data_IF_588764893776
#
_entry.id   IF_588764893776
#
_cell.length_a   1.000
_cell.length_b   1.000
_cell.length_c   1.000
_cell.angle_alpha   90.00
_cell.angle_beta   90.00
_cell.angle_gamma   90.00
#
_symmetry.space_group_name_H-M   'P 1'
#
loop_
_entity.id
_entity.type
_entity.pdbx_description
1 polymer ?
#
# COMPACT_ATOMS: atom_id res chain seq x y z
N UNK A 1 -2.52 15.94 -34.94
CA UNK A 1 -1.05 15.11 -34.25
C UNK A 1 -1.20 14.69 -32.77
N UNK A 2 -1.87 13.66 -32.77
CA UNK A 2 -2.51 12.68 -31.47
C UNK A 2 -0.83 12.49 -30.76
N UNK A 3 -0.11 13.28 -29.41
CA UNK A 3 0.89 12.80 -29.01
C UNK A 3 0.26 11.39 -28.45
N UNK A 4 0.92 10.47 -28.76
CA UNK A 4 0.82 9.07 -27.79
C UNK A 4 1.35 9.28 -26.68
N UNK A 5 1.27 9.43 -25.58
CA UNK A 5 1.90 9.71 -24.33
C UNK A 5 1.96 7.93 -23.90
N UNK A 6 3.11 7.44 -24.19
CA UNK A 6 3.54 6.30 -23.35
C UNK A 6 3.50 6.37 -21.91
N UNK A 7 2.33 5.91 -21.98
CA UNK A 7 2.01 5.49 -20.22
C UNK A 7 2.89 4.54 -19.64
N UNK A 8 4.43 4.91 -18.98
CA UNK A 8 5.09 4.01 -18.19
C UNK A 8 5.07 3.57 -17.00
N UNK A 9 5.07 2.30 -16.77
CA UNK A 9 5.04 1.86 -15.17
C UNK A 9 6.12 3.27 -14.17
N UNK A 10 5.37 3.32 -13.27
CA UNK A 10 6.02 4.38 -12.06
C UNK A 10 7.00 3.70 -11.34
N UNK A 11 7.96 4.08 -10.93
CA UNK A 11 8.70 3.50 -9.94
C UNK A 11 7.93 3.39 -8.51
N UNK A 12 7.58 2.78 -7.18
CA UNK A 12 6.36 2.86 -6.43
C UNK A 12 7.98 3.82 -5.63
N UNK A 13 7.55 4.96 -5.01
CA UNK A 13 7.55 5.30 -3.64
C UNK A 13 7.45 4.15 -2.40
N UNK A 14 8.63 4.08 -1.64
CA UNK A 14 8.55 3.24 0.04
C UNK A 14 7.81 4.55 0.92
N UNK A 15 7.34 4.34 1.43
CA UNK A 15 7.09 5.37 2.84
C UNK A 15 6.67 4.38 3.75
N UNK A 16 6.34 4.94 5.10
CA UNK A 16 5.64 4.61 6.27
C UNK A 16 5.12 5.50 6.72
N UNK A 17 3.79 4.76 7.57
CA UNK A 17 2.73 5.59 8.32
C UNK A 17 2.80 4.91 9.52
N UNK A 18 2.01 5.78 10.99
CA UNK A 18 2.16 5.39 12.37
C UNK A 18 0.64 5.07 12.63
N UNK A 19 0.21 3.62 12.74
CA UNK A 19 -0.78 3.54 13.75
C UNK A 19 -1.17 4.34 15.14
N UNK A 20 -2.85 3.78 15.14
CA UNK A 20 -3.09 4.94 16.71
C UNK A 20 -2.64 3.82 17.88
N UNK A 21 -2.13 2.44 17.71
CA UNK A 21 -1.84 1.74 19.01
C UNK A 21 -0.24 1.87 18.67
N UNK A 22 0.70 2.16 17.59
CA UNK A 22 1.70 2.83 17.91
C UNK A 22 2.92 2.12 16.74
N UNK A 23 2.33 1.05 16.13
CA UNK A 23 2.55 0.55 15.15
C UNK A 23 2.98 1.35 13.22
N UNK A 24 4.62 0.79 13.42
CA UNK A 24 4.88 1.49 11.91
C UNK A 24 4.31 0.54 10.67
N UNK A 25 3.45 0.86 9.80
CA UNK A 25 3.02 0.46 8.64
C UNK A 25 3.86 1.02 7.48
N UNK A 26 4.81 -0.26 6.65
CA UNK A 26 4.94 0.42 5.60
C UNK A 26 4.27 0.13 4.09
N UNK A 27 4.43 0.82 3.48
CA UNK A 27 3.61 0.61 1.96
C UNK A 27 4.84 1.15 1.15
N UNK A 28 3.71 1.13 -0.46
CA UNK A 28 4.71 1.02 -1.44
C UNK A 28 3.17 2.40 -1.97
N UNK A 29 3.87 3.21 -2.96
CA UNK A 29 2.76 4.02 -3.24
C UNK A 29 3.39 3.91 -4.83
N UNK A 30 2.57 4.58 -5.96
CA UNK A 30 2.97 4.68 -7.41
C UNK A 30 1.38 5.65 -7.73
N UNK A 31 1.65 6.00 -8.80
CA UNK A 31 0.56 6.23 -9.39
C UNK A 31 -0.35 7.52 -9.37
N UNK A 32 -1.47 8.07 -10.07
CA UNK A 32 -2.35 8.95 -9.63
C UNK A 32 -4.02 8.29 -10.07
N UNK A 33 -4.95 9.25 -9.66
CA UNK A 33 -6.18 9.19 -9.88
C UNK A 33 -7.36 8.14 -8.74
N UNK A 34 -7.88 7.64 -9.30
CA UNK A 34 -8.95 6.73 -8.79
C UNK A 34 -8.30 5.45 -7.66
N UNK A 35 -7.91 5.47 -6.06
CA UNK A 35 -7.39 4.58 -5.82
C UNK A 35 -7.51 3.19 -6.06
N UNK A 36 -6.34 2.25 -5.35
CA UNK A 36 -6.16 0.42 -5.33
C UNK A 36 -5.68 0.70 -4.44
N UNK A 37 -5.99 -0.03 -3.34
CA UNK A 37 -5.30 -0.51 -2.40
C UNK A 37 -5.46 -1.94 -2.30
N UNK A 38 -3.79 -2.46 -2.34
CA UNK A 38 -3.76 -4.09 -2.36
C UNK A 38 -3.40 -4.52 -1.30
N UNK A 39 -3.61 -5.56 -0.88
CA UNK A 39 -3.61 -6.42 0.97
C UNK A 39 -2.74 -7.52 0.35
N UNK A 40 -2.13 -8.14 0.53
CA UNK A 40 -1.54 -9.55 0.33
C UNK A 40 -1.90 -10.12 0.98
N UNK A 41 -1.68 -11.65 0.81
CA UNK A 41 -1.44 -12.95 1.34
C UNK A 41 -1.26 -12.54 2.82
N UNK A 42 -1.22 -14.13 3.76
CA UNK A 42 -0.82 -14.01 4.70
C UNK A 42 0.88 -14.42 4.48
N UNK A 43 1.66 -13.80 5.44
CA UNK A 43 3.23 -13.75 5.18
C UNK A 43 3.72 -13.44 4.16
N UNK A 44 3.61 -12.32 3.70
CA UNK A 44 3.41 -11.70 1.67
C UNK A 44 3.93 -10.46 2.22
N UNK A 45 4.75 -10.08 1.35
CA UNK A 45 5.28 -8.53 1.57
C UNK A 45 4.37 -7.57 0.51
N UNK A 46 3.85 -6.28 0.35
CA UNK A 46 3.78 -5.66 -0.59
C UNK A 46 4.19 -5.83 -1.42
N UNK A 47 5.62 -6.26 -2.00
CA UNK A 47 6.48 -6.29 -3.31
C UNK A 47 6.27 -7.06 -3.96
N UNK A 48 5.09 -8.28 -3.38
CA UNK A 48 4.33 -9.03 -4.74
C UNK A 48 3.75 -8.66 -5.46
N UNK A 49 3.02 -7.53 -5.20
CA UNK A 49 1.86 -6.76 -5.87
C UNK A 49 2.74 -5.78 -7.37
N UNK A 50 4.20 -5.95 -7.47
CA UNK A 50 5.34 -5.50 -8.31
C UNK A 50 4.26 -5.53 -9.75
N UNK A 51 4.21 -6.25 -10.52
CA UNK A 51 3.57 -6.34 -11.74
C UNK A 51 2.14 -5.85 -11.42
N UNK A 52 1.43 -6.00 -10.60
CA UNK A 52 0.41 -5.37 -10.44
C UNK A 52 0.22 -3.41 -9.85
N UNK A 53 1.29 -3.06 -9.52
CA UNK A 53 1.90 -1.69 -9.23
C UNK A 53 2.26 -1.23 -10.87
N UNK A 54 2.98 -2.10 -11.55
CA UNK A 54 3.72 -1.37 -12.84
C UNK A 54 2.21 -1.34 -14.12
N UNK A 55 1.04 -1.98 -14.06
CA UNK A 55 0.23 -2.11 -14.78
C UNK A 55 -0.72 -1.21 -14.03
N UNK A 56 -1.35 -1.35 -13.01
CA UNK A 56 -2.57 -0.25 -12.42
C UNK A 56 -1.75 1.33 -11.97
N UNK A 57 -0.84 1.05 -11.42
CA UNK A 57 0.37 2.87 -11.64
C UNK A 57 -0.14 3.95 -12.73
N UNK A 58 -0.24 3.46 -14.00
CA UNK A 58 -0.42 4.12 -15.35
C UNK A 58 -1.43 4.80 -15.17
N UNK A 59 -2.78 4.22 -14.34
CA UNK A 59 -3.88 5.11 -14.44
C UNK A 59 -4.24 4.82 -13.60
N UNK A 60 -4.03 4.68 -12.03
CA UNK A 60 -4.56 4.47 -11.00
C UNK A 60 -3.52 4.95 -10.00
N UNK A 61 -4.05 5.47 -8.51
CA UNK A 61 -3.38 6.10 -7.25
C UNK A 61 -2.86 4.62 -6.53
N UNK A 62 -2.22 3.65 -6.47
CA UNK A 62 -1.97 2.55 -6.25
C UNK A 62 -1.22 2.50 -4.98
N UNK A 63 -1.73 1.51 -3.89
CA UNK A 63 -1.20 1.88 -2.89
C UNK A 63 -1.09 -0.20 -2.52
N UNK A 64 0.34 -0.45 -2.11
CA UNK A 64 0.45 -1.63 -1.78
C UNK A 64 0.77 -1.61 -0.21
N UNK A 65 0.13 -2.07 0.62
CA UNK A 65 0.47 -2.44 2.54
C UNK A 65 1.22 -3.41 2.78
N UNK A 66 2.27 -3.13 3.59
CA UNK A 66 2.90 -4.63 4.16
C UNK A 66 1.66 -3.94 5.19
N UNK A 67 1.16 -5.55 5.31
CA UNK A 67 0.74 -5.90 6.91
C UNK A 67 1.51 -6.13 8.34
N UNK A 68 0.80 -6.01 9.14
CA UNK A 68 1.27 -5.63 10.53
C UNK A 68 2.04 -6.72 10.70
N UNK A 69 3.56 -6.72 10.80
CA UNK A 69 4.12 -8.37 11.25
C UNK A 69 4.81 -8.67 10.05
N UNK A 70 4.62 -7.89 8.42
CA UNK A 70 4.92 -8.55 7.13
C UNK A 70 6.26 -7.63 6.69
N UNK A 71 6.94 -7.82 5.62
CA UNK A 71 7.63 -7.28 5.00
C UNK A 71 8.30 -6.02 6.02
N UNK A 72 8.30 -4.94 5.81
CA UNK A 72 9.24 -3.87 6.34
C UNK A 72 8.38 -3.40 7.37
N UNK A 73 6.95 -3.52 7.55
CA UNK A 73 6.88 -3.03 8.56
C UNK A 73 7.27 -3.73 9.85
N UNK A 74 6.20 -2.93 11.57
CA UNK A 74 7.26 -3.49 12.84
C UNK A 74 6.34 -5.23 13.05
N UNK A 75 7.06 -5.48 13.30
CA UNK A 75 6.84 -7.01 14.35
C UNK A 75 6.08 -6.91 15.50
N UNK A 76 5.37 -6.24 16.23
CA UNK A 76 5.00 -6.43 17.63
C UNK A 76 4.04 -8.00 17.89
N UNK A 77 4.24 -8.37 18.79
CA UNK A 77 3.91 -9.83 19.30
C UNK A 77 2.16 -9.65 19.81
N UNK A 78 1.90 -8.59 19.77
CA UNK A 78 0.38 -7.82 20.03
C UNK A 78 -0.43 -7.68 19.01
N UNK A 79 -1.95 -7.49 18.94
CA UNK A 79 -2.55 -6.98 18.11
C UNK A 79 -2.85 -7.16 17.01
N UNK A 80 -3.03 -9.41 17.12
CA UNK A 80 -3.27 -9.97 15.67
C UNK A 80 -4.38 -10.34 15.86
N UNK A 81 -5.54 -9.55 16.39
CA UNK A 81 -6.87 -9.51 15.80
C UNK A 81 -7.12 -9.00 14.52
N UNK A 82 -8.07 -9.62 13.81
CA UNK A 82 -8.77 -9.22 12.25
C UNK A 82 -8.88 -7.68 12.58
N UNK A 83 -10.09 -7.56 13.95
CA UNK A 83 -10.38 -5.97 14.11
C UNK A 83 -9.22 -5.26 14.11
N UNK A 84 -8.19 -5.21 14.43
CA UNK A 84 -6.61 -4.61 14.57
C UNK A 84 -6.15 -4.83 13.70
N UNK A 85 -6.04 -5.45 12.49
CA UNK A 85 -5.83 -5.63 11.07
C UNK A 85 -6.44 -4.67 10.34
N UNK A 86 -7.93 -4.94 10.52
CA UNK A 86 -9.02 -4.18 9.94
C UNK A 86 -8.60 -2.64 10.12
N UNK A 87 -8.31 -2.11 11.66
CA UNK A 87 -8.02 -0.78 11.97
C UNK A 87 -6.74 0.16 10.97
N UNK A 88 -5.66 -1.16 11.04
CA UNK A 88 -4.47 -0.81 9.79
C UNK A 88 -4.82 0.16 8.89
N UNK A 89 -5.50 -1.10 7.90
CA UNK A 89 -6.13 -0.58 6.63
C UNK A 89 -6.88 0.30 6.63
N UNK A 90 -7.91 0.74 7.43
CA UNK A 90 -8.47 1.85 8.12
C UNK A 90 -7.46 3.12 7.91
N UNK A 91 -6.63 3.00 8.76
CA UNK A 91 -5.68 4.45 9.08
C UNK A 91 -4.85 4.55 8.29
N UNK A 92 -4.25 3.40 7.48
CA UNK A 92 -3.61 3.87 6.16
C UNK A 92 -4.40 4.52 4.95
N UNK A 93 -6.10 3.99 5.05
CA UNK A 93 -7.01 4.65 3.89
C UNK A 93 -6.65 6.12 4.15
N UNK A 94 -7.20 6.73 5.86
CA UNK A 94 -7.18 8.17 6.71
C UNK A 94 -6.19 8.61 6.13
N UNK A 95 -4.91 8.37 6.38
CA UNK A 95 -3.41 8.91 6.50
C UNK A 95 -3.38 9.31 5.22
N UNK A 96 -3.78 9.01 3.91
CA UNK A 96 -3.71 9.05 2.86
C UNK A 96 -4.72 9.82 2.16
N UNK A 97 -5.29 9.67 2.67
CA UNK A 97 -6.90 10.83 2.40
C UNK A 97 -7.17 10.18 1.00
N UNK A 98 -7.46 8.70 0.89
CA UNK A 98 -8.15 8.11 -0.16
C UNK A 98 -9.56 7.95 -0.10
N UNK A 99 -9.96 8.18 -1.51
CA UNK A 99 -11.75 8.61 -1.64
C UNK A 99 -12.27 7.54 -2.07
#
# INVERSE_FOLDING_TARGET
>A
MLAVHCVVAQTPKSDFFKTSDGIRIHYLEAGSGQPIVFIPGWTMPAWIWQKQIDEFSKKYHVVAVDPRSQGESDQPTFGHLPETRARDYKELVDHLALK
#
